data_IF_109057588114
#
_entry.id   IF_109057588114
#
_cell.length_a   1.000
_cell.length_b   1.000
_cell.length_c   1.000
_cell.angle_alpha   90.00
_cell.angle_beta   90.00
_cell.angle_gamma   90.00
#
_symmetry.space_group_name_H-M   'P 1'
#
loop_
_entity.id
_entity.type
_entity.pdbx_description
1 polymer ?
#
# COMPACT_ATOMS: atom_id res chain seq x y z
N UNK A 1 -1.31 -11.86 -11.15
CA UNK A 1 -0.62 -12.19 -12.25
C UNK A 1 -2.24 -12.23 -13.17
N UNK A 2 -3.77 -13.03 -12.15
CA UNK A 2 -4.58 -13.06 -13.57
C UNK A 2 -5.24 -11.93 -14.26
N UNK A 3 -5.82 -11.14 -13.55
CA UNK A 3 -6.10 -9.65 -14.22
C UNK A 3 -5.01 -9.46 -15.55
N UNK A 4 -3.72 -9.62 -15.06
CA UNK A 4 -2.60 -9.23 -16.76
C UNK A 4 -2.90 -10.00 -17.84
N UNK A 5 -2.79 -11.58 -17.37
CA UNK A 5 -3.11 -12.29 -18.28
C UNK A 5 -4.38 -12.39 -18.95
N UNK A 6 -5.41 -12.13 -18.47
CA UNK A 6 -6.99 -11.94 -19.11
C UNK A 6 -6.90 -10.79 -20.41
N UNK A 7 -5.93 -9.51 -20.15
CA UNK A 7 -5.89 -8.34 -20.71
C UNK A 7 -4.93 -8.61 -22.12
N UNK A 8 -3.78 -9.54 -21.35
CA UNK A 8 -2.24 -9.81 -22.33
C UNK A 8 -2.95 -11.26 -23.48
N UNK A 9 -4.24 -11.82 -23.16
CA UNK A 9 -4.61 -12.58 -24.16
C UNK A 9 -5.21 -11.94 -24.77
N UNK A 10 -5.60 -10.87 -24.86
CA UNK A 10 -6.15 -9.83 -26.15
C UNK A 10 -5.67 -8.86 -26.65
N UNK A 11 -4.66 -8.51 -26.18
CA UNK A 11 -3.33 -7.92 -26.63
C UNK A 11 -3.14 -8.12 -28.22
N UNK A 12 -3.07 -7.60 -29.26
CA UNK A 12 -2.70 -7.63 -30.31
C UNK A 12 -1.08 -6.86 -30.73
N UNK A 13 -0.02 -6.45 -29.74
CA UNK A 13 1.31 -6.14 -29.74
C UNK A 13 2.09 -6.84 -29.57
N UNK A 14 3.29 -6.50 -29.87
CA UNK A 14 4.22 -7.52 -29.67
C UNK A 14 4.76 -8.40 -28.49
N UNK A 15 5.14 -7.35 -27.09
CA UNK A 15 5.33 -7.58 -25.82
C UNK A 15 4.07 -7.15 -24.90
N UNK A 16 3.42 -7.65 -24.32
CA UNK A 16 2.39 -7.72 -23.43
C UNK A 16 2.88 -6.97 -22.44
N UNK A 17 4.09 -6.99 -22.11
CA UNK A 17 4.38 -5.32 -21.36
C UNK A 17 4.69 -4.07 -21.46
N UNK A 18 3.86 -3.88 -22.81
CA UNK A 18 3.93 -2.84 -23.38
C UNK A 18 1.66 -2.00 -22.52
N UNK A 19 1.50 -3.34 -22.08
CA UNK A 19 0.12 -3.39 -21.61
C UNK A 19 0.55 -1.96 -19.76
N UNK A 20 1.36 -2.32 -19.27
CA UNK A 20 1.66 -1.53 -18.23
C UNK A 20 3.00 -0.55 -18.32
N UNK A 21 4.14 -0.90 -18.85
CA UNK A 21 5.48 0.37 -19.47
C UNK A 21 4.93 1.36 -20.52
N UNK A 22 3.59 1.25 -21.06
CA UNK A 22 3.22 2.21 -21.81
C UNK A 22 2.09 2.37 -21.99
N UNK A 23 1.20 2.67 -23.48
CA UNK A 23 0.22 3.42 -23.79
C UNK A 23 -0.68 1.57 -24.39
N UNK A 24 -0.46 0.48 -24.14
CA UNK A 24 -0.76 -0.71 -24.67
C UNK A 24 -2.27 -0.89 -24.12
N UNK A 25 -2.16 -0.76 -22.85
CA UNK A 25 -3.90 -1.34 -22.11
C UNK A 25 -5.01 0.11 -23.06
N UNK A 26 -4.45 0.96 -23.59
CA UNK A 26 -5.35 1.78 -24.45
C UNK A 26 -5.99 1.18 -25.72
N UNK A 27 -4.74 0.25 -26.01
CA UNK A 27 -4.98 -0.20 -27.66
C UNK A 27 -6.44 -2.21 -27.12
N UNK A 28 -6.34 -1.72 -25.65
CA UNK A 28 -7.00 -3.34 -25.29
C UNK A 28 -8.87 -2.53 -25.40
N UNK A 29 -9.57 -3.75 -25.98
CA UNK A 29 -10.84 -3.50 -26.18
C UNK A 29 -11.55 -4.35 -25.62
N UNK A 30 -10.67 -5.45 -24.94
CA UNK A 30 -12.02 -6.74 -24.06
C UNK A 30 -10.66 -7.37 -23.81
N UNK A 31 -11.38 -8.36 -22.12
CA UNK A 31 -10.48 -9.25 -21.48
C UNK A 31 -11.15 -10.09 -21.66
N UNK A 32 -10.42 -11.20 -20.94
CA UNK A 32 -11.10 -12.59 -20.81
C UNK A 32 -11.39 -12.54 -19.01
N UNK A 33 -13.38 -12.90 -18.97
CA UNK A 33 -13.59 -12.60 -18.28
C UNK A 33 -13.04 -13.74 -16.64
N UNK A 34 -12.85 -12.72 -15.78
CA UNK A 34 -11.99 -13.49 -14.31
C UNK A 34 -13.14 -13.69 -13.35
N UNK A 35 -12.82 -14.85 -12.40
CA UNK A 35 -13.49 -14.54 -11.03
C UNK A 35 -12.46 -15.18 -9.99
N UNK A 36 -12.40 -14.33 -8.70
CA UNK A 36 -11.20 -14.85 -7.59
C UNK A 36 -11.91 -15.78 -6.55
N UNK A 37 -11.02 -16.56 -6.19
CA UNK A 37 -11.15 -16.83 -4.83
C UNK A 37 -10.32 -16.72 -3.83
N UNK A 38 -10.48 -14.99 -2.82
CA UNK A 38 -9.17 -15.18 -1.92
C UNK A 38 -8.25 -15.77 -1.08
N UNK A 39 -7.21 -15.90 -1.25
CA UNK A 39 -6.22 -16.87 -0.35
C UNK A 39 -5.40 -15.97 0.54
N UNK A 40 -5.67 -14.83 0.04
CA UNK A 40 -4.63 -14.16 0.89
C UNK A 40 -4.96 -12.37 0.97
N UNK A 41 -5.23 -12.18 1.89
CA UNK A 41 -6.38 -10.70 1.98
C UNK A 41 -4.93 -9.69 2.03
N UNK A 42 -4.95 -8.76 1.14
CA UNK A 42 -4.06 -7.71 1.28
C UNK A 42 -4.29 -6.44 0.52
N UNK A 43 -4.54 -6.69 -0.68
CA UNK A 43 -4.48 -5.65 -1.76
C UNK A 43 -5.77 -5.00 -2.58
N UNK A 44 -7.10 -6.01 -2.08
CA UNK A 44 -8.03 -5.48 -2.68
C UNK A 44 -8.19 -6.11 -4.02
N UNK A 45 -7.68 -7.01 -4.36
CA UNK A 45 -7.80 -7.50 -5.87
C UNK A 45 -8.72 -7.68 -6.14
N UNK A 46 -9.55 -8.45 -5.75
CA UNK A 46 -11.06 -8.96 -5.84
C UNK A 46 -12.03 -8.07 -5.89
N UNK A 47 -12.10 -6.74 -5.33
CA UNK A 47 -13.04 -6.42 -5.74
C UNK A 47 -12.45 -4.54 -6.01
N UNK A 48 -11.53 -4.93 -6.90
CA UNK A 48 -10.84 -3.34 -7.39
C UNK A 48 -10.40 -3.94 -9.19
N UNK A 49 -9.54 -2.98 -9.50
CA UNK A 49 -9.00 -2.97 -11.25
C UNK A 49 -7.82 -3.15 -11.52
N UNK A 50 -7.30 -3.10 -10.60
CA UNK A 50 -5.67 -2.95 -10.30
C UNK A 50 -5.27 -3.80 -10.23
N UNK A 51 -3.85 -4.28 -11.01
CA UNK A 51 -2.89 -5.04 -10.67
C UNK A 51 -1.08 -4.72 -11.27
N UNK A 52 -0.34 -5.17 -9.99
CA UNK A 52 1.19 -5.05 -9.72
C UNK A 52 2.05 -6.08 -10.41
N UNK A 53 2.46 -6.05 -11.54
CA UNK A 53 3.25 -6.76 -12.46
C UNK A 53 5.11 -6.58 -11.89
N UNK A 54 5.75 -7.77 -11.70
CA UNK A 54 7.13 -7.66 -11.88
C UNK A 54 7.61 -8.39 -12.83
N UNK A 55 8.58 -7.39 -13.66
CA UNK A 55 9.35 -8.17 -15.00
C UNK A 55 11.11 -8.01 -14.11
N UNK A 56 11.43 -9.56 -13.73
CA UNK A 56 12.55 -9.75 -13.85
C UNK A 56 13.52 -9.35 -14.25
N UNK A 57 13.88 -9.60 -15.41
CA UNK A 57 14.66 -9.36 -16.15
C UNK A 57 14.89 -7.80 -17.14
N UNK A 58 14.37 -6.71 -16.30
CA UNK A 58 14.00 -5.27 -16.28
C UNK A 58 14.49 -4.48 -14.57
N UNK A 59 14.30 -5.68 -13.66
CA UNK A 59 14.05 -5.49 -12.26
C UNK A 59 13.27 -4.28 -12.02
N UNK A 60 11.66 -4.11 -13.32
CA UNK A 60 10.63 -3.54 -12.80
C UNK A 60 9.71 -4.13 -12.48
N UNK A 61 8.49 -3.11 -11.46
CA UNK A 61 7.61 -3.69 -10.84
C UNK A 61 6.62 -2.52 -11.09
N UNK A 62 5.64 -2.48 -11.95
CA UNK A 62 5.02 -1.57 -12.31
C UNK A 62 3.36 -2.34 -12.15
N UNK A 63 2.25 -1.14 -12.19
CA UNK A 63 1.16 -1.02 -11.70
C UNK A 63 0.43 -0.66 -12.94
N UNK A 64 -1.00 -1.19 -13.20
CA UNK A 64 -1.53 -0.86 -14.08
C UNK A 64 -3.29 -1.24 -13.65
N UNK A 65 -4.39 -0.55 -14.46
CA UNK A 65 -5.71 -0.37 -13.77
C UNK A 65 -6.28 -0.45 -15.24
N UNK A 66 -7.94 -1.38 -14.87
CA UNK A 66 -8.49 -0.91 -16.22
C UNK A 66 -9.72 -1.82 -16.06
N UNK A 67 -10.81 -1.05 -16.11
CA UNK A 67 -12.25 -1.49 -16.25
C UNK A 67 -12.45 -3.12 -16.69
N UNK A 68 -11.36 -3.36 -17.68
CA UNK A 68 -11.86 -4.54 -17.99
C UNK A 68 -11.74 -5.67 -17.55
N UNK A 69 -10.70 -5.94 -16.20
CA UNK A 69 -10.39 -6.58 -15.02
C UNK A 69 -10.87 -6.40 -14.23
N UNK A 70 -12.52 -5.90 -14.06
CA UNK A 70 -12.87 -6.11 -12.04
C UNK A 70 -13.14 -7.93 -12.24
N UNK A 71 -13.29 -8.79 -11.32
CA UNK A 71 -13.10 -9.59 -11.12
C UNK A 71 -15.36 -9.87 -11.26
N UNK A 72 -15.94 -10.59 -11.95
CA UNK A 72 -16.99 -10.91 -12.40
C UNK A 72 -17.83 -11.25 -10.88
N UNK A 73 -17.07 -12.10 -10.59
CA UNK A 73 -17.47 -12.18 -9.07
C UNK A 73 -15.71 -12.76 -8.16
N UNK A 74 -16.16 -12.37 -6.64
CA UNK A 74 -15.58 -13.02 -5.82
C UNK A 74 -15.79 -13.69 -4.81
N UNK A 75 -14.90 -14.61 -4.57
CA UNK A 75 -15.27 -15.88 -3.28
C UNK A 75 -14.53 -15.20 -1.77
N UNK A 76 -15.05 -15.22 -1.15
CA UNK A 76 -14.49 -14.38 0.03
C UNK A 76 -14.35 -15.67 1.26
N UNK A 77 -13.68 -16.45 1.47
CA UNK A 77 -14.02 -17.59 2.13
C UNK A 77 -12.61 -17.37 3.44
N UNK A 78 -13.18 -16.86 4.80
CA UNK A 78 -12.02 -16.92 5.99
C UNK A 78 -11.19 -18.24 6.20
N UNK A 79 -11.69 -19.06 5.63
CA UNK A 79 -10.77 -20.52 5.80
C UNK A 79 -9.62 -20.98 4.90
N UNK A 80 -9.69 -20.55 3.53
CA UNK A 80 -8.62 -20.34 2.68
C UNK A 80 -7.55 -19.68 3.28
N UNK A 81 -7.92 -18.69 4.53
CA UNK A 81 -6.94 -18.05 5.47
C UNK A 81 -5.67 -19.18 6.41
N UNK A 82 -6.33 -19.83 6.38
CA UNK A 82 -5.37 -20.80 7.51
C UNK A 82 -4.41 -21.53 7.43
N UNK A 83 -4.39 -21.86 6.51
CA UNK A 83 -2.84 -22.69 6.00
C UNK A 83 -1.56 -21.37 5.58
N UNK A 84 -2.58 -20.17 5.62
CA UNK A 84 -1.40 -19.12 5.28
C UNK A 84 -0.15 -18.95 6.58
N UNK A 85 1.37 -19.20 6.13
CA UNK A 85 2.40 -18.77 7.18
C UNK A 85 2.28 -17.18 7.91
N UNK A 86 2.63 -16.96 9.08
CA UNK A 86 1.99 -16.03 9.91
C UNK A 86 2.56 -14.79 9.27
N UNK A 87 3.79 -14.79 8.67
CA UNK A 87 4.29 -13.89 7.86
C UNK A 87 3.26 -13.06 6.74
N UNK A 88 2.47 -13.87 6.18
CA UNK A 88 1.88 -13.62 5.15
C UNK A 88 0.25 -12.80 5.55
N UNK A 89 0.26 -12.95 6.81
CA UNK A 89 -1.10 -12.68 7.70
C UNK A 89 -0.38 -10.90 8.14
N UNK A 90 0.82 -10.91 8.70
CA UNK A 90 1.76 -9.35 8.64
C UNK A 90 1.64 -8.90 7.46
N UNK A 91 1.61 -9.15 6.56
CA UNK A 91 1.93 -8.61 5.26
C UNK A 91 0.78 -8.18 5.28
N UNK A 92 0.10 -8.84 4.67
CA UNK A 92 -1.57 -8.45 4.64
C UNK A 92 -2.63 -7.14 5.06
N UNK A 93 -2.02 -7.67 6.45
CA UNK A 93 -2.38 -6.10 7.51
C UNK A 93 -1.48 -4.86 7.36
N UNK A 94 -0.61 -5.22 6.97
CA UNK A 94 0.55 -3.52 6.83
C UNK A 94 -0.12 -3.28 5.41
N UNK A 95 -0.18 -4.44 4.68
CA UNK A 95 -0.10 -3.85 3.15
C UNK A 95 -1.91 -2.88 3.44
N UNK A 96 -2.41 -3.52 3.42
CA UNK A 96 -3.95 -2.96 3.69
C UNK A 96 -4.22 -1.58 4.30
N UNK A 97 -3.50 -1.78 6.05
CA UNK A 97 -3.17 -0.20 6.38
C UNK A 97 -2.70 0.45 6.06
N UNK A 98 -1.50 0.54 5.23
CA UNK A 98 -1.19 1.30 4.47
C UNK A 98 -1.76 1.80 3.03
N UNK A 99 -2.54 0.86 2.38
CA UNK A 99 -3.81 0.74 1.55
C UNK A 99 -4.28 2.53 2.21
N UNK A 100 -4.95 2.20 3.44
CA UNK A 100 -5.74 3.05 3.81
C UNK A 100 -5.23 4.28 4.38
N UNK A 101 -3.93 4.69 4.44
CA UNK A 101 -3.37 5.69 4.62
C UNK A 101 -3.17 6.31 3.48
N UNK A 102 -2.53 6.25 2.55
CA UNK A 102 -2.01 6.50 1.43
C UNK A 102 -3.84 7.37 0.91
N UNK A 103 -4.85 6.80 1.16
CA UNK A 103 -6.47 7.24 0.60
C UNK A 103 -6.39 8.61 1.86
N UNK A 104 -6.13 8.30 3.03
CA UNK A 104 -6.46 9.40 4.33
C UNK A 104 -5.51 10.83 4.58
N UNK A 105 -4.35 10.29 4.48
CA UNK A 105 -3.49 11.25 4.83
C UNK A 105 -2.68 11.86 3.51
N UNK A 106 -3.88 12.69 3.06
CA UNK A 106 -3.72 13.62 2.05
C UNK A 106 -4.29 14.90 2.29
N UNK A 107 -4.23 16.17 1.36
CA UNK A 107 -4.84 17.00 1.47
C UNK A 107 -6.21 17.37 1.69
N UNK A 108 -6.86 17.82 2.60
CA UNK A 108 -8.48 17.67 2.94
C UNK A 108 -9.09 18.92 1.74
N UNK A 109 -10.42 18.02 1.54
CA UNK A 109 -11.02 18.22 0.93
C UNK A 109 -12.47 18.33 1.05
N UNK A 110 -12.57 18.39 2.46
CA UNK A 110 -14.03 18.30 2.82
C UNK A 110 -14.63 16.70 3.51
N UNK A 111 -14.28 15.52 3.23
CA UNK A 111 -14.27 14.50 2.48
C UNK A 111 -14.88 13.83 4.16
N UNK A 112 -15.76 14.38 4.75
CA UNK A 112 -16.17 13.63 6.42
C UNK A 112 -16.33 12.20 6.23
N UNK A 113 -17.11 11.42 5.19
CA UNK A 113 -17.96 9.66 5.30
C UNK A 113 -16.54 9.27 4.84
N UNK A 114 -15.68 9.48 3.72
CA UNK A 114 -14.57 8.76 3.37
C UNK A 114 -13.34 8.59 4.71
N UNK A 115 -13.02 9.90 5.66
CA UNK A 115 -12.60 10.06 6.49
C UNK A 115 -12.72 8.64 7.97
N UNK A 116 -14.15 9.20 7.67
CA UNK A 116 -14.96 8.35 8.84
C UNK A 116 -14.65 6.82 8.76
N UNK A 117 -14.94 6.30 7.23
CA UNK A 117 -14.71 4.78 6.97
C UNK A 117 -13.28 4.49 6.64
N UNK A 118 -12.46 5.48 6.05
CA UNK A 118 -10.59 5.28 6.51
C UNK A 118 -10.62 4.74 7.81
N UNK A 119 -11.39 5.66 8.61
CA UNK A 119 -10.69 5.65 10.60
C UNK A 119 -11.28 4.27 10.97
N UNK A 120 -12.40 4.06 10.28
CA UNK A 120 -12.81 2.49 11.08
C UNK A 120 -12.10 1.29 10.46
N UNK A 121 -11.58 1.26 9.60
CA UNK A 121 -10.70 0.37 8.58
C UNK A 121 -9.57 0.31 9.59
N UNK A 122 -8.78 1.40 9.68
CA UNK A 122 -7.90 1.38 10.03
C UNK A 122 -8.20 1.04 12.35
N UNK A 123 -8.90 1.55 12.43
CA UNK A 123 -9.26 0.66 13.98
C UNK A 123 -9.75 -0.43 14.00
N UNK A 124 -10.25 -1.05 13.19
CA UNK A 124 -10.57 -2.73 12.08
C UNK A 124 -9.31 -3.44 12.34
N UNK A 125 -8.21 -2.95 11.72
CA UNK A 125 -7.29 -3.44 11.58
C UNK A 125 -6.62 -3.43 12.36
N UNK A 126 -6.32 -2.64 13.32
CA UNK A 126 -5.25 -2.50 14.56
C UNK A 126 -6.13 -3.91 15.70
N UNK A 127 -7.54 -4.00 15.92
CA UNK A 127 -8.02 -4.36 16.66
C UNK A 127 -7.97 -6.21 16.37
N UNK A 128 -8.26 -6.64 14.99
CA UNK A 128 -8.12 -7.57 14.49
C UNK A 128 -6.83 -8.06 14.41
N UNK A 129 -6.16 -7.37 14.29
CA UNK A 129 -3.95 -7.94 14.13
C UNK A 129 -4.06 -8.73 15.28
N UNK A 130 -3.81 -8.76 16.29
CA UNK A 130 -3.34 -9.88 17.57
C UNK A 130 -4.02 -11.12 17.34
N UNK A 131 -5.46 -11.31 17.12
CA UNK A 131 -6.34 -11.98 16.83
C UNK A 131 -5.93 -12.85 15.56
N UNK A 132 -6.01 -12.15 14.46
CA UNK A 132 -5.89 -12.61 13.22
C UNK A 132 -4.63 -13.20 12.98
N UNK A 133 -3.31 -13.17 13.90
CA UNK A 133 -2.08 -13.80 13.84
C UNK A 133 -2.05 -15.00 15.23
N UNK A 134 -3.00 -15.29 15.75
CA UNK A 134 -3.20 -16.56 16.47
C UNK A 134 -3.23 -17.73 16.03
N UNK A 135 -2.88 -19.05 16.73
CA UNK A 135 -3.08 -20.63 16.25
C UNK A 135 -3.79 -21.28 17.78
N UNK A 136 -4.95 -21.48 17.42
CA UNK A 136 -5.54 -22.07 15.99
C UNK A 136 -5.74 -20.79 15.23
N UNK A 137 -6.18 -20.56 13.96
CA UNK A 137 -6.99 -19.77 13.54
C UNK A 137 -8.58 -18.96 14.18
N UNK A 138 -8.67 -17.97 14.28
CA UNK A 138 -9.97 -17.30 14.36
C UNK A 138 -10.53 -17.01 13.83
N UNK A 139 -11.78 -17.61 13.70
CA UNK A 139 -12.27 -17.52 12.26
C UNK A 139 -13.22 -16.08 12.22
N UNK A 140 -13.30 -15.79 12.70
CA UNK A 140 -14.10 -14.22 13.24
C UNK A 140 -12.88 -13.32 12.75
N UNK A 141 -11.71 -13.35 13.45
CA UNK A 141 -10.49 -12.67 13.43
C UNK A 141 -10.22 -12.61 11.81
N UNK A 142 -10.21 -13.60 11.63
CA UNK A 142 -9.83 -13.88 9.21
C UNK A 142 -11.00 -13.26 8.95
N UNK A 143 -12.39 -13.22 8.92
CA UNK A 143 -12.99 -13.02 8.52
C UNK A 143 -13.16 -11.38 8.32
N UNK A 144 -12.77 -10.62 9.64
CA UNK A 144 -12.85 -9.38 9.90
C UNK A 144 -11.99 -8.50 9.06
N UNK A 145 -10.43 -9.66 9.71
CA UNK A 145 -9.14 -9.11 8.49
C UNK A 145 -9.26 -8.78 7.16
N UNK A 146 -10.03 -10.07 6.64
CA UNK A 146 -10.47 -10.23 4.65
C UNK A 146 -11.51 -9.32 4.64
N UNK A 147 -12.35 -8.76 4.89
CA UNK A 147 -13.18 -7.89 4.60
C UNK A 147 -12.68 -6.51 5.01
N UNK A 148 -11.74 -6.28 6.25
CA UNK A 148 -11.25 -5.25 5.78
C UNK A 148 -10.47 -4.87 5.23
N UNK A 149 -9.27 -5.65 4.60
CA UNK A 149 -8.34 -5.67 3.29
C UNK A 149 -8.58 -5.99 1.93
N UNK A 150 -9.96 -6.09 2.19
CA UNK A 150 -11.34 -5.99 0.62
C UNK A 150 -11.44 -4.53 0.57
N UNK A 151 -12.29 -3.68 1.66
CA UNK A 151 -12.40 -2.33 1.67
C UNK A 151 -11.34 -1.65 1.60
N UNK A 152 -10.32 -1.57 1.98
CA UNK A 152 -8.86 -0.97 1.99
C UNK A 152 -8.73 -0.10 0.43
N UNK A 153 -8.77 -1.14 -0.19
CA UNK A 153 -8.65 -0.68 -1.73
C UNK A 153 -9.65 -1.05 -2.70
N UNK A 154 -10.73 -0.90 -2.56
CA UNK A 154 -12.10 -1.13 -3.24
C UNK A 154 -12.37 -0.13 -3.97
N UNK A 155 -11.56 1.27 -3.89
CA UNK A 155 -12.39 2.39 -4.63
C UNK A 155 -13.28 3.22 -4.05
N UNK A 156 -13.85 2.26 -2.70
CA UNK A 156 -14.69 3.38 -2.13
C UNK A 156 -14.31 4.59 -1.33
N UNK A 157 -13.12 4.27 -0.41
CA UNK A 157 -13.00 5.56 0.30
C UNK A 157 -12.10 6.51 -0.08
N UNK A 158 -12.09 6.48 -1.35
CA UNK A 158 -11.06 7.49 -2.16
C UNK A 158 -11.87 8.18 -3.06
N UNK A 159 -13.61 8.15 -3.74
CA UNK A 159 -14.00 8.49 -4.01
C UNK A 159 -14.28 9.92 -3.97
N UNK A 160 -13.60 11.54 -4.52
CA UNK A 160 -14.31 12.57 -4.42
C UNK A 160 -12.91 12.81 -3.55
N UNK A 161 -11.51 12.09 -3.25
CA UNK A 161 -10.56 12.38 -2.55
C UNK A 161 -9.66 12.12 -3.25
N UNK A 162 -8.05 12.92 -2.82
CA UNK A 162 -6.87 13.09 -3.56
C UNK A 162 -6.23 11.17 -2.67
N UNK A 163 -5.47 10.66 -3.59
CA UNK A 163 -4.43 9.74 -3.22
C UNK A 163 -2.99 10.24 -3.25
N UNK A 164 -2.09 9.88 -2.40
CA UNK A 164 -0.53 10.14 -2.12
C UNK A 164 -0.02 8.83 -2.99
N UNK A 165 0.15 7.84 -2.96
CA UNK A 165 0.70 6.68 -3.45
C UNK A 165 2.39 6.75 -3.60
N UNK A 166 2.58 7.65 -3.08
CA UNK A 166 4.23 7.44 -2.78
C UNK A 166 5.30 6.41 -2.26
N UNK A 167 4.41 5.87 -1.14
CA UNK A 167 4.89 5.32 -0.27
C UNK A 167 5.07 4.11 -0.57
N UNK A 168 4.15 3.18 -1.57
CA UNK A 168 4.18 2.14 -2.33
C UNK A 168 4.82 2.26 -3.50
N UNK A 169 4.85 3.89 -4.39
CA UNK A 169 6.15 3.62 -5.81
C UNK A 169 7.17 3.58 -5.22
N UNK A 170 7.73 4.02 -4.16
CA UNK A 170 8.99 3.78 -3.45
C UNK A 170 9.26 3.15 -2.97
N UNK A 171 7.87 2.11 -2.33
CA UNK A 171 8.49 0.33 -2.39
C UNK A 171 8.77 -0.08 -3.66
N UNK A 172 7.75 -0.27 -4.14
CA UNK A 172 7.76 -1.12 -5.60
C UNK A 172 9.52 -0.90 -6.42
N UNK A 173 9.42 0.04 -6.21
CA UNK A 173 11.73 0.53 -6.62
C UNK A 173 12.69 -0.81 -5.72
N UNK A 174 11.94 -0.69 -4.38
CA UNK A 174 13.10 -1.43 -3.39
C UNK A 174 12.69 -3.02 -3.55
N UNK A 175 11.38 -3.40 -3.69
CA UNK A 175 11.27 -4.32 -4.27
C UNK A 175 12.02 -5.31 -5.65
N UNK A 176 11.29 -3.94 -6.33
CA UNK A 176 12.20 -4.32 -7.89
C UNK A 176 14.04 -4.90 -7.73
N UNK A 177 14.98 -4.26 -6.74
CA UNK A 177 16.29 -3.86 -6.82
C UNK A 177 16.53 -5.19 -5.27
N UNK A 178 15.89 -5.06 -4.38
CA UNK A 178 16.54 -5.86 -3.28
C UNK A 178 15.51 -7.30 -2.97
N UNK A 179 14.80 -7.08 -3.78
CA UNK A 179 13.82 -8.45 -3.40
C UNK A 179 12.81 -8.42 -2.31
N UNK A 180 13.02 -7.18 -1.39
CA UNK A 180 12.53 -7.46 -0.35
C UNK A 180 10.61 -7.66 -0.21
N UNK A 181 9.84 -8.29 -0.12
CA UNK A 181 8.36 -8.54 0.00
C UNK A 181 7.42 -6.88 0.57
N UNK A 182 6.66 -6.89 -0.53
CA UNK A 182 5.61 -5.44 -0.49
C UNK A 182 5.92 -4.98 0.52
N UNK A 183 5.45 -5.49 1.55
CA UNK A 183 4.74 -4.77 2.76
C UNK A 183 5.89 -4.78 3.77
N UNK A 184 6.93 -4.96 3.51
CA UNK A 184 8.14 -4.64 4.02
C UNK A 184 8.65 -3.62 4.05
N UNK A 185 8.53 -3.75 2.34
CA UNK A 185 8.98 -2.23 2.55
C UNK A 185 8.27 -0.90 2.78
N UNK A 186 6.62 -1.40 2.52
CA UNK A 186 5.98 -0.01 3.06
C UNK A 186 6.01 0.26 4.19
N UNK A 187 6.13 -0.64 5.56
CA UNK A 187 6.89 -0.51 6.55
C UNK A 187 8.06 0.23 7.03
N UNK A 188 9.08 0.08 6.28
CA UNK A 188 10.08 0.72 6.25
C UNK A 188 10.20 1.96 5.62
N UNK A 189 9.13 2.62 4.70
CA UNK A 189 9.26 4.02 4.56
C UNK A 189 8.70 4.52 4.95
N UNK A 190 6.91 4.30 4.79
CA UNK A 190 5.56 5.32 5.47
C UNK A 190 6.39 6.24 6.49
N UNK A 191 6.69 5.48 8.05
CA UNK A 191 6.73 6.36 8.83
C UNK A 191 7.70 7.72 8.87
N UNK A 192 8.70 7.57 7.75
CA UNK A 192 9.86 8.77 7.15
C UNK A 192 9.21 9.10 6.20
N UNK A 193 8.22 8.46 5.63
CA UNK A 193 7.41 9.66 4.32
C UNK A 193 6.49 10.76 5.14
N UNK A 194 5.99 10.10 6.06
CA UNK A 194 5.30 11.00 7.24
C UNK A 194 5.92 12.28 8.14
N UNK A 195 7.07 11.89 8.45
CA UNK A 195 7.82 12.38 8.98
C UNK A 195 8.49 13.44 8.18
N UNK A 196 8.83 13.30 6.50
CA UNK A 196 9.69 14.32 5.73
C UNK A 196 8.48 15.27 5.49
N UNK A 197 6.87 14.61 5.25
CA UNK A 197 5.79 15.52 4.45
C UNK A 197 5.09 16.09 6.03
N UNK A 198 5.59 16.50 7.26
CA UNK A 198 5.05 15.84 8.45
C UNK A 198 4.52 17.77 8.53
N UNK A 199 4.83 18.74 7.74
CA UNK A 199 4.13 20.13 7.64
C UNK A 199 2.95 20.01 7.03
N UNK A 200 3.62 19.64 5.73
CA UNK A 200 2.40 19.47 4.56
C UNK A 200 0.96 18.57 4.86
N UNK A 201 1.47 17.98 5.49
CA UNK A 201 0.14 16.71 6.14
C UNK A 201 -0.40 16.40 7.81
N UNK A 202 0.26 18.11 7.93
CA UNK A 202 -0.28 18.38 9.22
C UNK A 202 -1.95 18.22 10.09
N UNK A 203 -2.51 18.57 8.93
CA UNK A 203 -4.01 18.64 9.49
C UNK A 203 -4.22 17.21 9.61
N UNK A 204 -4.52 16.18 8.77
CA UNK A 204 -4.76 14.93 8.38
C UNK A 204 -3.42 14.03 9.39
N UNK A 205 -2.64 14.44 9.52
CA UNK A 205 -1.49 13.49 11.10
C UNK A 205 -2.29 14.05 12.15
N UNK A 206 -2.58 15.05 12.57
CA UNK A 206 -3.66 15.34 13.96
C UNK A 206 -5.10 14.98 14.12
N UNK A 207 -5.44 14.79 13.18
CA UNK A 207 -6.81 14.59 13.07
C UNK A 207 -6.30 12.34 13.35
N UNK A 208 -5.41 12.52 12.01
CA UNK A 208 -5.04 11.01 12.32
C UNK A 208 -4.62 10.29 14.02
N UNK A 209 -4.29 10.88 14.35
CA UNK A 209 -3.59 10.53 15.73
C UNK A 209 -4.85 10.95 17.11
N UNK A 210 -5.57 12.27 17.02
CA UNK A 210 -6.22 12.09 17.31
C UNK A 210 -7.63 10.73 17.57
N UNK A 211 -7.92 10.77 16.21
CA UNK A 211 -8.85 9.87 16.08
C UNK A 211 -9.37 8.02 16.12
N UNK A 212 -7.54 7.75 15.37
CA UNK A 212 -7.43 6.36 16.08
C UNK A 212 -6.49 5.90 17.08
N UNK A 213 -5.72 6.72 17.34
CA UNK A 213 -4.69 6.17 18.74
C UNK A 213 -5.32 7.09 19.59
N UNK A 214 -6.26 7.72 19.83
CA UNK A 214 -6.86 8.81 20.76
C UNK A 214 -5.36 9.81 21.59
N UNK A 215 -4.71 10.25 20.79
CA UNK A 215 -3.50 11.10 20.82
C UNK A 215 -3.96 12.51 21.23
N UNK A 216 -3.93 13.04 22.51
CA UNK A 216 -4.71 14.46 23.56
C UNK A 216 -3.79 15.62 23.45
N UNK A 217 -2.39 15.12 23.20
CA UNK A 217 -1.22 16.37 23.72
C UNK A 217 -1.35 17.88 23.43
N UNK A 218 -0.80 18.80 24.39
CA UNK A 218 -1.57 20.45 23.93
C UNK A 218 -0.64 20.98 22.77
N UNK A 219 0.94 20.28 22.14
CA UNK A 219 1.57 20.46 21.30
C UNK A 219 1.37 20.43 20.32
N UNK A 220 0.98 20.18 19.23
CA UNK A 220 0.64 19.98 17.85
C UNK A 220 2.34 19.13 17.30
N UNK A 221 3.24 19.42 16.99
CA UNK A 221 4.60 19.14 16.80
C UNK A 221 4.25 17.60 17.87
N UNK A 222 3.93 18.10 18.97
CA UNK A 222 4.52 16.69 20.05
C UNK A 222 3.62 15.80 19.39
N UNK A 223 2.11 16.08 19.41
CA UNK A 223 1.61 15.21 18.46
C UNK A 223 1.48 14.46 17.02
N UNK A 224 1.88 15.23 16.38
CA UNK A 224 2.57 14.48 15.09
C UNK A 224 3.42 13.37 15.51
N UNK A 225 4.37 13.59 15.92
CA UNK A 225 5.72 12.67 16.56
C UNK A 225 5.06 11.70 17.19
N UNK A 226 4.61 12.06 18.26
CA UNK A 226 3.34 10.74 18.83
C UNK A 226 2.66 10.07 17.78
N UNK A 227 2.55 10.75 17.02
CA UNK A 227 1.25 9.88 15.73
C UNK A 227 2.32 8.78 14.44
N UNK A 228 3.52 9.45 14.24
CA UNK A 228 4.44 8.93 13.58
C UNK A 228 4.56 7.16 14.40
N UNK A 229 5.16 7.58 15.56
CA UNK A 229 5.27 6.90 16.73
C UNK A 229 4.48 5.62 17.11
N UNK A 230 3.24 5.92 17.24
CA UNK A 230 2.22 5.03 17.11
C UNK A 230 1.99 4.16 16.21
N UNK A 231 2.08 5.14 14.85
CA UNK A 231 2.33 4.25 13.87
C UNK A 231 3.53 3.16 13.60
N UNK A 232 4.69 3.21 13.60
CA UNK A 232 5.99 2.64 13.83
C UNK A 232 5.12 1.55 15.28
N UNK A 233 4.84 1.85 15.70
CA UNK A 233 4.83 0.88 16.83
C UNK A 233 3.79 -0.19 16.92
N UNK A 234 2.76 0.04 16.08
CA UNK A 234 1.84 -0.78 15.14
C UNK A 234 2.41 -1.60 14.39
N UNK A 235 3.33 -1.04 13.60
CA UNK A 235 4.11 -2.20 12.76
C UNK A 235 4.92 -3.00 13.69
N UNK A 236 5.62 -2.17 14.57
CA UNK A 236 6.92 -2.99 15.41
C UNK A 236 5.80 -4.57 16.14
N UNK A 237 4.75 -4.20 16.70
CA UNK A 237 3.45 -5.16 17.40
C UNK A 237 3.39 -6.12 16.27
N UNK A 238 3.36 -5.97 15.13
CA UNK A 238 3.05 -7.41 14.06
C UNK A 238 4.99 -8.00 14.19
N UNK A 239 5.31 -7.33 14.43
CA UNK A 239 7.11 -8.11 14.04
C UNK A 239 7.48 -7.25 12.48
N UNK A 240 7.19 -6.66 12.14
CA UNK A 240 7.65 -5.38 11.21
C UNK A 240 8.64 -3.90 11.39
N UNK A 241 9.92 -4.84 11.62
CA UNK A 241 10.35 -3.64 11.35
C UNK A 241 10.20 -2.07 9.99
N UNK A 242 11.00 -0.97 10.91
CA UNK A 242 10.34 0.30 10.30
C UNK A 242 11.90 0.80 9.70
N UNK A 243 12.78 0.15 9.22
CA UNK A 243 13.80 0.60 8.98
C UNK A 243 14.47 -0.49 8.02
N UNK A 244 15.64 0.28 6.59
CA UNK A 244 15.84 -0.61 5.85
C UNK A 244 17.35 -1.23 6.44
N UNK A 245 17.77 -0.55 7.08
CA UNK A 245 18.89 -1.54 7.87
C UNK A 245 18.60 -2.47 8.47
N UNK A 246 17.53 -3.24 9.33
CA UNK A 246 16.81 -3.72 10.01
C UNK A 246 16.33 -5.30 9.01
N UNK A 247 16.20 -5.07 7.20
CA UNK A 247 16.11 -5.65 6.62
C UNK A 247 17.60 -6.32 5.49
N UNK A 248 18.63 -5.47 6.38
CA UNK A 248 19.83 -5.64 5.73
C UNK A 248 20.43 -5.10 4.41
N UNK A 249 19.40 -3.97 4.33
CA UNK A 249 19.42 -2.85 3.07
C UNK A 249 20.05 -1.60 3.20
N UNK A 250 21.41 -0.87 3.17
CA UNK A 250 22.24 0.32 2.88
C UNK A 250 21.26 1.51 3.01
N UNK A 251 20.91 2.20 3.94
CA UNK A 251 19.67 3.30 3.43
C UNK A 251 20.62 4.53 2.63
N UNK A 252 21.77 4.98 2.56
CA UNK A 252 22.19 5.64 1.39
C UNK A 252 22.53 5.01 0.49
N UNK A 253 23.06 3.34 0.04
CA UNK A 253 23.16 2.93 -1.77
C UNK A 253 21.33 3.12 -1.92
N UNK A 254 20.32 2.79 -1.29
CA UNK A 254 18.70 2.75 -1.45
C UNK A 254 18.54 3.75 -1.80
N UNK A 255 18.68 4.90 -1.43
CA UNK A 255 18.70 6.64 -1.87
C UNK A 255 19.20 6.96 -3.11
N UNK A 256 20.10 6.08 -3.17
CA UNK A 256 20.62 7.21 -4.66
C UNK A 256 20.40 6.09 -5.99
N UNK A 257 20.22 4.47 -5.43
CA UNK A 257 19.54 3.89 -6.80
C UNK A 257 18.35 4.35 -6.87
N UNK A 258 17.00 4.47 -5.91
CA UNK A 258 15.51 4.78 -5.87
C UNK A 258 15.68 6.07 -6.60
N UNK A 259 16.42 6.97 -6.18
CA UNK A 259 15.83 8.59 -6.41
C UNK A 259 16.66 8.44 -8.03
N UNK A 260 17.14 8.05 -8.47
CA UNK A 260 18.03 7.23 -10.32
C UNK A 260 17.38 7.22 -10.97
N UNK A 261 16.38 6.16 -10.70
CA UNK A 261 15.12 5.65 -11.36
C UNK A 261 13.59 6.05 -11.14
N UNK A 262 13.33 6.93 -10.11
CA UNK A 262 12.76 8.02 -10.00
C UNK A 262 12.51 9.08 -10.83
N UNK A 263 13.90 9.87 -11.00
CA UNK A 263 14.49 11.10 -11.69
C UNK A 263 14.08 10.56 -13.72
N UNK A 264 14.74 9.39 -13.60
CA UNK A 264 14.47 9.05 -15.22
C UNK A 264 13.68 8.43 -15.64
N UNK A 265 12.34 8.32 -14.89
CA UNK A 265 11.05 8.09 -15.47
C UNK A 265 10.47 9.23 -15.59
N UNK A 266 11.01 10.08 -14.70
CA UNK A 266 10.36 11.66 -14.80
C UNK A 266 9.26 11.97 -13.81
N UNK A 267 9.02 11.11 -12.82
CA UNK A 267 8.36 10.63 -11.93
C UNK A 267 8.40 11.69 -11.04
N UNK A 268 7.24 12.59 -10.42
CA UNK A 268 6.55 13.42 -9.54
C UNK A 268 5.64 13.42 -8.70
N UNK A 269 5.90 12.18 -7.12
CA UNK A 269 4.96 11.28 -6.36
C UNK A 269 4.47 12.16 -5.52
N UNK A 270 3.32 11.57 -4.99
CA UNK A 270 2.37 12.24 -3.84
C UNK A 270 1.22 12.36 -4.30
N UNK A 271 0.19 13.20 -3.23
CA UNK A 271 -0.96 13.96 -4.02
C UNK A 271 -0.80 15.44 -4.62
N UNK A 272 0.28 15.64 -4.45
CA UNK A 272 0.99 17.14 -4.83
C UNK A 272 1.62 17.12 -6.41
N UNK A 273 1.91 16.17 -6.34
CA UNK A 273 3.45 15.73 -7.18
C UNK A 273 4.67 16.65 -6.99
N UNK A 274 5.07 16.54 -6.31
CA UNK A 274 5.70 17.39 -5.16
C UNK A 274 7.34 16.70 -4.77
N UNK A 275 7.34 15.38 -4.90
CA UNK A 275 8.34 13.89 -4.37
C UNK A 275 9.11 13.87 -5.27
N UNK A 276 10.32 13.89 -5.35
CA UNK A 276 11.12 14.48 -6.83
C UNK A 276 12.24 13.02 -6.32
N UNK A 277 12.96 12.24 -6.91
CA UNK A 277 14.10 11.67 -6.64
C UNK A 277 14.91 12.24 -5.73
N UNK A 278 15.28 13.70 -5.60
CA UNK A 278 16.01 14.03 -4.46
C UNK A 278 15.12 14.21 -2.90
N UNK A 279 13.89 13.92 -3.21
CA UNK A 279 13.15 13.80 -1.99
C UNK A 279 12.60 12.35 -1.19
N UNK A 280 12.92 11.48 -2.47
CA UNK A 280 13.02 10.28 -2.19
C UNK A 280 14.38 9.66 -1.66
N UNK A 281 15.19 10.21 -2.12
CA UNK A 281 16.77 10.13 -1.35
C UNK A 281 16.94 10.32 0.06
N UNK A 282 16.27 11.65 0.40
CA UNK A 282 16.16 12.06 1.44
C UNK A 282 15.56 11.57 2.55
N UNK A 283 14.23 10.95 2.33
CA UNK A 283 13.14 9.96 3.02
C UNK A 283 13.77 8.58 3.30
N UNK A 284 14.54 8.24 2.31
CA UNK A 284 14.98 6.60 2.64
C UNK A 284 16.61 7.27 3.63
N UNK A 285 17.40 7.80 3.54
CA UNK A 285 18.28 8.42 4.69
C UNK A 285 17.60 8.33 5.46
N UNK A 286 16.14 8.41 5.93
CA UNK A 286 16.00 8.80 7.23
C UNK A 286 15.88 7.09 8.11
N UNK A 287 15.32 6.22 7.18
CA UNK A 287 15.01 4.66 7.30
C UNK A 287 16.27 3.85 7.86
N UNK A 288 16.95 4.29 8.66
CA UNK A 288 18.27 4.14 9.28
C UNK A 288 18.03 2.71 10.66
#
# INVERSE_FOLDING_TARGET
GTKFVSVAAAYQGDDPWEIIAGDGINKVKKAIPLGTVLTLPATGSEMNHNAVISRRSTQEKLSFGSDLVFPQFSILDPETTYSLPQKQIRNGIVDAYVHVLEQYLTYPVGQIVQDRQAEALLLSLIEVAPKALQFPPDYNARANFMWAATNALNHLINRGVPEDWATHDIGHEITALYGLAHAETLAAVLPWLMWYKRKEKQAKLLQYGYRVFGIKTQKYSERIDKTIEATSAFFHSLGMPTSLTAYGIDPDEAAEKVAERIDARGWQLGEHHDISGKDVAAILRLSR
#
